data_IF_817142340098
#
_entry.id   IF_817142340098
#
_cell.length_a   1.000
_cell.length_b   1.000
_cell.length_c   1.000
_cell.angle_alpha   90.00
_cell.angle_beta   90.00
_cell.angle_gamma   90.00
#
_symmetry.space_group_name_H-M   'P 1'
#
loop_
_entity.id
_entity.type
_entity.pdbx_description
1 polymer ?
#
# COMPACT_ATOMS: atom_id res chain seq x y z
N UNK A 1 -12.11 -11.98 -0.40
CA UNK A 1 -13.03 -11.11 -0.96
C UNK A 1 -11.70 -10.31 -1.96
N UNK A 2 -11.99 -10.32 -3.10
CA UNK A 2 -11.43 -9.35 -3.88
C UNK A 2 -11.85 -7.63 -3.74
N UNK A 3 -10.74 -7.58 -3.67
CA UNK A 3 -10.63 -5.42 -3.14
C UNK A 3 -10.14 -5.07 -4.58
N UNK A 4 -9.85 -3.39 -4.66
CA UNK A 4 -9.03 -3.43 -5.69
C UNK A 4 -7.62 -3.01 -5.22
N UNK A 5 -6.95 -2.79 -5.91
CA UNK A 5 -5.83 -2.67 -6.06
C UNK A 5 -5.74 -0.66 -5.24
N UNK A 6 -4.68 -0.47 -4.00
CA UNK A 6 -4.94 1.15 -4.11
C UNK A 6 -4.56 1.98 -5.03
N UNK A 7 -3.50 1.41 -5.58
CA UNK A 7 -2.11 2.38 -6.50
C UNK A 7 -3.29 2.54 -7.78
N UNK A 8 -3.73 1.21 -8.49
CA UNK A 8 -4.19 1.07 -9.79
C UNK A 8 -5.62 1.66 -9.74
N UNK A 9 -6.39 1.11 -9.01
CA UNK A 9 -7.43 0.60 -8.48
C UNK A 9 -7.98 -0.52 -9.35
N UNK A 10 -7.60 -1.34 -10.09
CA UNK A 10 -7.55 -2.52 -10.87
C UNK A 10 -8.04 -4.08 -9.15
N UNK A 11 -8.27 -5.10 -9.42
CA UNK A 11 -9.11 -6.47 -9.04
C UNK A 11 -7.28 -6.64 -8.38
N UNK A 12 -7.68 -6.92 -6.93
CA UNK A 12 -6.46 -7.25 -6.59
C UNK A 12 -7.27 -8.17 -5.38
N UNK A 13 -6.30 -9.05 -4.34
CA UNK A 13 -6.30 -9.85 -3.10
C UNK A 13 -5.70 -9.30 -2.12
N UNK A 14 -6.60 -9.06 -1.06
CA UNK A 14 -6.41 -8.64 0.04
C UNK A 14 -6.30 -9.22 1.40
N UNK A 15 -4.88 -9.79 2.26
CA UNK A 15 -4.86 -10.77 3.28
C UNK A 15 -4.30 -9.69 4.35
N UNK A 16 -4.99 -10.49 5.31
CA UNK A 16 -4.57 -9.37 7.02
C UNK A 16 -2.87 -9.58 7.33
N UNK A 17 -2.55 -8.97 7.66
CA UNK A 17 -1.04 -8.75 7.72
C UNK A 17 -0.69 -8.39 9.16
N UNK A 18 -1.39 -8.59 10.51
CA UNK A 18 -1.07 -7.35 11.65
C UNK A 18 -1.67 -6.42 11.71
N UNK A 19 -1.28 -5.36 12.13
CA UNK A 19 -1.30 -4.11 11.86
C UNK A 19 -1.24 -3.02 10.59
N UNK A 20 -1.71 -4.03 9.48
CA UNK A 20 -1.06 -3.43 8.27
C UNK A 20 -2.39 -4.55 7.27
N UNK A 21 -2.24 -3.95 6.36
CA UNK A 21 -3.28 -4.93 5.07
C UNK A 21 -2.35 -5.62 4.41
N UNK A 22 -2.24 -6.54 3.38
CA UNK A 22 -1.23 -7.06 2.08
C UNK A 22 -2.30 -7.35 1.31
N UNK A 23 -1.35 -6.53 0.08
CA UNK A 23 -2.15 -6.49 -1.14
C UNK A 23 -1.70 -7.99 -2.15
N UNK A 24 -2.20 -8.04 -2.79
CA UNK A 24 -1.68 -8.95 -4.29
C UNK A 24 -2.35 -8.34 -5.28
N UNK A 25 -1.46 -7.48 -6.28
CA UNK A 25 -1.82 -7.19 -7.30
C UNK A 25 -0.78 -7.84 -8.23
N UNK A 26 -1.32 -7.90 -9.86
CA UNK A 26 -0.63 -8.46 -11.09
C UNK A 26 -0.44 -7.40 -12.12
N UNK A 27 -0.26 -6.18 -11.02
CA UNK A 27 0.72 -4.87 -11.91
C UNK A 27 1.63 -4.47 -11.01
N UNK A 28 1.33 -4.18 -10.30
CA UNK A 28 2.31 -3.73 -8.98
C UNK A 28 3.34 -5.06 -8.26
N UNK A 29 2.93 -5.94 -8.11
CA UNK A 29 3.25 -6.94 -7.26
C UNK A 29 2.69 -7.34 -5.83
N UNK A 30 3.46 -7.41 -4.51
CA UNK A 30 2.63 -8.08 -3.15
C UNK A 30 3.43 -7.01 -2.94
N UNK A 31 2.27 -6.36 -1.88
CA UNK A 31 2.67 -5.26 -1.00
C UNK A 31 1.82 -5.00 0.41
N UNK A 32 2.53 -4.43 1.54
CA UNK A 32 1.75 -4.16 2.54
C UNK A 32 1.38 -2.88 2.81
N UNK A 33 0.23 -2.32 3.31
CA UNK A 33 -0.19 -1.02 3.57
C UNK A 33 -0.24 -0.62 5.01
N UNK A 34 0.09 0.22 5.96
CA UNK A 34 -0.12 0.35 6.78
C UNK A 34 -1.21 0.92 7.57
N UNK A 35 -2.03 0.25 8.63
CA UNK A 35 -3.37 0.95 8.79
C UNK A 35 -3.44 2.70 8.58
N UNK A 36 -2.44 3.07 9.39
CA UNK A 36 -2.07 4.34 10.01
C UNK A 36 -2.47 5.45 8.46
N UNK A 37 -2.18 4.54 6.81
CA UNK A 37 -2.15 5.09 5.72
C UNK A 37 -3.66 5.54 5.40
N UNK A 38 -4.74 3.85 5.69
CA UNK A 38 -6.13 4.32 5.49
C UNK A 38 -7.05 5.19 6.47
N UNK A 39 -6.14 5.58 7.70
CA UNK A 39 -6.88 6.22 8.64
C UNK A 39 -6.62 7.17 8.03
N UNK A 40 -5.18 7.95 7.98
CA UNK A 40 -5.06 9.39 7.76
C UNK A 40 -5.95 9.65 6.50
N UNK A 41 -6.05 9.08 5.32
CA UNK A 41 -6.42 9.33 4.22
C UNK A 41 -7.93 9.35 4.31
N UNK A 42 -8.87 8.49 5.51
CA UNK A 42 -10.32 8.64 6.37
C UNK A 42 -10.20 10.15 6.81
N UNK A 43 -9.21 10.83 7.95
CA UNK A 43 -9.22 11.60 8.60
C UNK A 43 -9.37 13.17 7.70
N UNK A 44 -8.67 12.95 6.89
CA UNK A 44 -8.71 14.03 5.88
C UNK A 44 -9.73 13.96 4.47
N UNK A 45 -9.98 13.39 4.55
CA UNK A 45 -11.36 12.64 3.46
C UNK A 45 -10.92 13.19 2.11
N UNK A 46 -9.41 12.41 1.89
CA UNK A 46 -8.68 12.43 0.81
C UNK A 46 -7.89 11.12 0.62
N UNK A 47 -7.92 10.85 -0.72
CA UNK A 47 -7.13 9.65 -1.22
C UNK A 47 -5.90 10.14 -1.69
N UNK A 48 -5.10 9.97 -1.91
CA UNK A 48 -3.64 9.72 -2.16
C UNK A 48 -3.80 9.40 -4.27
N UNK A 49 -2.66 10.45 -4.69
CA UNK A 49 -2.79 10.13 -6.02
C UNK A 49 -2.19 8.55 -6.76
N UNK A 50 -2.43 8.71 -8.01
CA UNK A 50 -1.54 7.18 -8.43
C UNK A 50 -0.10 7.17 -8.28
N UNK A 51 0.58 8.33 -8.42
CA UNK A 51 1.77 9.09 -8.57
C UNK A 51 2.54 9.04 -6.83
N UNK A 52 1.44 9.08 -6.36
CA UNK A 52 2.18 9.28 -4.76
C UNK A 52 2.22 8.14 -4.43
N UNK A 53 1.44 6.81 -4.44
CA UNK A 53 1.11 5.51 -4.19
C UNK A 53 2.47 5.18 -4.49
N UNK A 54 2.83 5.16 -6.21
CA UNK A 54 3.95 4.47 -6.90
C UNK A 54 5.22 5.02 -6.17
N UNK A 55 5.47 6.40 -5.65
CA UNK A 55 6.20 6.96 -5.10
C UNK A 55 6.99 6.09 -3.53
N UNK A 56 5.29 5.86 -3.17
CA UNK A 56 5.26 5.26 -1.77
C UNK A 56 5.83 3.98 -1.90
N UNK A 57 5.30 3.14 -2.80
CA UNK A 57 5.82 1.85 -3.11
C UNK A 57 7.55 1.54 -3.27
N UNK A 58 7.77 2.33 -4.17
CA UNK A 58 9.44 2.90 -4.97
C UNK A 58 10.03 2.90 -3.02
N UNK A 59 9.55 4.11 -2.50
CA UNK A 59 10.37 4.00 -1.20
C UNK A 59 10.45 2.89 -0.37
N UNK A 60 8.97 1.98 0.10
CA UNK A 60 8.71 0.89 0.79
C UNK A 60 10.25 -0.08 0.08
N UNK A 61 10.10 -0.10 -1.34
CA UNK A 61 10.68 -1.10 -1.79
C UNK A 61 12.44 -1.30 -1.72
N UNK A 62 12.88 0.09 -1.09
CA UNK A 62 14.46 0.38 -0.80
C UNK A 62 14.42 0.32 0.71
N UNK A 63 13.46 -0.10 1.09
CA UNK A 63 13.61 -0.23 2.81
C UNK A 63 13.35 -1.35 3.49
N UNK A 64 12.67 -2.70 2.39
CA UNK A 64 12.05 -4.27 2.43
C UNK A 64 13.56 -5.02 2.26
N UNK A 65 13.50 -5.47 3.62
CA UNK A 65 14.92 -6.69 3.85
C UNK A 65 14.27 -7.61 2.99
N UNK A 66 15.43 -8.58 2.47
CA UNK A 66 14.94 -9.66 1.09
C UNK A 66 13.86 -11.06 1.28
N UNK A 67 13.51 -10.59 2.50
CA UNK A 67 12.17 -11.68 2.29
C UNK A 67 11.04 -11.05 3.03
N UNK A 68 11.18 -9.82 2.78
CA UNK A 68 9.85 -9.44 3.66
C UNK A 68 9.48 -8.42 1.83
N UNK A 69 7.96 -8.40 2.47
CA UNK A 69 7.17 -7.88 1.29
C UNK A 69 7.12 -5.90 1.58
N UNK A 70 7.20 -5.36 0.53
CA UNK A 70 7.67 -3.71 1.13
C UNK A 70 6.02 -3.62 2.11
N UNK A 71 6.51 -2.60 2.76
CA UNK A 71 5.39 -2.09 3.93
C UNK A 71 5.02 -0.23 3.49
N UNK A 72 4.36 0.02 2.92
CA UNK A 72 4.03 1.48 2.76
C UNK A 72 3.39 1.85 4.15
N UNK A 73 4.04 3.08 4.20
CA UNK A 73 3.63 3.84 5.55
C UNK A 73 3.35 5.41 5.60
N UNK A 74 2.96 6.24 6.19
CA UNK A 74 2.62 7.25 6.10
C UNK A 74 3.89 7.98 5.63
N UNK A 75 4.81 8.27 6.20
CA UNK A 75 5.89 8.69 5.61
C UNK A 75 6.30 8.77 4.50
N UNK A 76 5.89 8.03 3.55
CA UNK A 76 6.80 7.57 2.55
C UNK A 76 5.73 8.34 1.86
N UNK A 77 4.49 9.41 1.88
CA UNK A 77 3.92 10.21 0.81
C UNK A 77 4.08 11.40 0.96
N UNK A 78 5.65 11.67 2.08
CA UNK A 78 6.03 12.89 2.52
C UNK A 78 7.50 13.13 2.11
#
# INVERSE_FOLDING_TARGET
MAVVCPICKSSAQELPAGEATAFHCLTHGDFKVAETVFAEAKAKAKDYTRDQWEAALDKAEERMEADEWPLIIVDDFY
#
